data_IF_495145980355
#
_entry.id   IF_495145980355
#
_cell.length_a   1.000
_cell.length_b   1.000
_cell.length_c   1.000
_cell.angle_alpha   90.00
_cell.angle_beta   90.00
_cell.angle_gamma   90.00
#
_symmetry.space_group_name_H-M   'P 1'
#
loop_
_entity.id
_entity.type
_entity.pdbx_description
1 polymer ?
#
# COMPACT_ATOMS: atom_id res chain seq x y z
N UNK A 1 48.42 49.66 -2.05
CA UNK A 1 48.10 48.48 -0.88
C UNK A 1 46.68 48.52 -0.39
N UNK A 2 46.14 50.14 0.00
CA UNK A 2 44.76 50.50 0.23
C UNK A 2 43.96 49.77 -0.79
N UNK A 3 44.18 49.85 -2.21
CA UNK A 3 42.90 49.16 -3.05
C UNK A 3 43.27 47.99 -3.32
N UNK A 4 44.40 47.17 -3.49
CA UNK A 4 44.52 45.71 -3.56
C UNK A 4 43.69 44.75 -1.92
N UNK A 5 43.75 45.43 -0.73
CA UNK A 5 43.14 45.25 0.23
C UNK A 5 41.81 45.42 0.68
N UNK A 6 41.29 46.22 -0.32
CA UNK A 6 39.79 46.45 -0.34
C UNK A 6 39.30 44.94 -1.24
N UNK A 7 39.64 45.16 -2.80
CA UNK A 7 39.30 44.23 -3.55
C UNK A 7 39.89 42.59 -2.78
N UNK A 8 40.17 42.54 -2.00
CA UNK A 8 40.55 41.41 -1.39
C UNK A 8 39.58 41.05 -0.56
N UNK A 9 39.49 42.08 0.51
CA UNK A 9 37.76 41.44 1.23
C UNK A 9 37.06 41.78 0.78
N UNK A 10 36.30 42.91 -0.62
CA UNK A 10 35.23 42.31 -1.16
C UNK A 10 35.47 41.27 -1.72
N UNK A 11 36.40 40.67 -2.36
CA UNK A 11 36.48 39.28 -3.16
C UNK A 11 35.89 37.99 -1.64
N UNK A 12 36.60 38.03 -0.37
CA UNK A 12 36.46 37.48 0.71
C UNK A 12 34.80 37.09 0.85
N UNK A 13 34.31 38.28 1.02
CA UNK A 13 32.67 38.61 1.49
C UNK A 13 31.85 38.00 0.11
N UNK A 14 32.23 38.44 -1.10
CA UNK A 14 31.72 37.67 -2.16
C UNK A 14 31.20 36.16 -2.48
N UNK A 15 32.74 34.99 -1.90
CA UNK A 15 32.52 34.26 -1.73
C UNK A 15 32.16 33.82 -1.13
N UNK A 16 31.93 34.15 0.59
CA UNK A 16 31.07 34.53 2.06
C UNK A 16 29.48 33.93 1.50
N UNK A 17 29.09 34.96 0.97
CA UNK A 17 28.04 35.42 0.61
C UNK A 17 27.16 33.99 -0.51
N UNK A 18 28.14 33.91 -1.36
CA UNK A 18 28.09 32.39 -2.15
C UNK A 18 27.88 31.48 -1.50
N UNK A 19 28.87 31.55 -0.81
CA UNK A 19 28.44 29.89 0.28
C UNK A 19 27.10 29.90 0.97
N UNK A 20 26.97 30.99 1.82
CA UNK A 20 26.03 30.92 2.71
C UNK A 20 24.46 30.92 1.50
N UNK A 21 24.63 31.15 0.20
CA UNK A 21 23.20 31.03 -0.64
C UNK A 21 23.08 29.85 -1.03
N UNK A 22 24.05 29.20 -0.86
CA UNK A 22 24.08 27.49 -1.39
C UNK A 22 23.89 26.84 -0.63
N UNK A 23 24.43 26.95 0.82
CA UNK A 23 23.88 25.86 2.12
C UNK A 23 22.22 26.50 2.47
N UNK A 24 21.47 27.86 2.19
CA UNK A 24 20.77 28.18 2.32
C UNK A 24 19.77 27.07 1.08
N UNK A 25 20.10 27.02 0.51
CA UNK A 25 19.58 26.24 -0.97
C UNK A 25 19.25 25.34 -1.10
N UNK A 26 20.62 24.21 -0.18
CA UNK A 26 20.70 23.17 0.21
C UNK A 26 19.75 22.23 1.00
N UNK A 27 19.48 23.48 1.86
CA UNK A 27 18.62 23.34 3.27
C UNK A 27 17.30 23.47 2.88
N UNK A 28 17.05 24.56 2.04
CA UNK A 28 15.68 24.10 1.70
C UNK A 28 15.09 23.13 0.80
N UNK A 29 16.11 22.65 -0.21
CA UNK A 29 15.45 21.40 -0.75
C UNK A 29 15.18 20.03 0.13
N UNK A 30 16.48 20.18 1.43
CA UNK A 30 16.45 19.14 2.00
C UNK A 30 15.55 19.25 2.98
N UNK A 31 14.19 20.41 3.35
CA UNK A 31 13.56 20.44 3.83
C UNK A 31 12.08 20.43 3.09
N UNK A 32 12.48 20.54 1.86
CA UNK A 32 10.74 20.18 0.83
C UNK A 32 11.08 18.75 0.64
N UNK A 33 12.00 17.93 0.74
CA UNK A 33 12.53 16.69 0.53
C UNK A 33 11.89 15.88 1.83
N UNK A 34 12.02 16.14 2.96
CA UNK A 34 11.48 16.10 4.18
C UNK A 34 10.02 16.27 4.57
N UNK A 35 9.46 17.11 4.02
CA UNK A 35 8.73 17.31 3.85
C UNK A 35 7.67 16.51 3.60
N UNK A 36 7.77 16.07 2.41
CA UNK A 36 7.25 15.32 1.43
C UNK A 36 7.06 13.95 1.89
N UNK A 37 8.56 13.26 2.35
CA UNK A 37 7.91 12.19 2.93
C UNK A 37 7.85 11.92 4.02
N UNK A 38 7.25 13.08 5.07
CA UNK A 38 6.29 12.92 6.35
C UNK A 38 4.60 12.90 5.62
N UNK A 39 4.25 14.02 5.03
CA UNK A 39 3.07 14.05 4.06
C UNK A 39 2.64 12.68 3.57
N UNK A 40 3.64 11.82 3.19
CA UNK A 40 3.41 10.74 2.47
C UNK A 40 2.88 9.55 3.43
N UNK A 41 3.87 9.43 4.90
CA UNK A 41 3.81 8.64 5.69
C UNK A 41 2.19 8.69 6.34
N UNK A 42 1.89 10.46 6.45
CA UNK A 42 0.72 10.53 7.33
C UNK A 42 -0.32 10.03 6.58
N UNK A 43 -0.27 10.33 4.83
CA UNK A 43 -1.48 9.60 4.03
C UNK A 43 -1.63 8.28 4.07
N UNK A 44 -0.75 7.39 4.37
CA UNK A 44 -0.53 6.20 4.31
C UNK A 44 -1.05 5.68 5.16
N UNK A 45 -0.85 6.30 6.31
CA UNK A 45 -1.18 5.85 8.04
C UNK A 45 -2.69 5.97 8.04
N UNK A 46 -3.48 7.34 7.25
CA UNK A 46 -5.10 7.25 6.90
C UNK A 46 -5.92 6.29 6.33
N UNK A 47 -5.11 5.82 4.98
CA UNK A 47 -5.47 4.76 3.92
C UNK A 47 -5.60 3.56 5.12
N UNK A 48 -4.65 3.11 5.52
CA UNK A 48 -4.44 2.24 6.67
C UNK A 48 -5.59 2.20 7.40
N UNK A 49 -5.92 3.22 8.28
CA UNK A 49 -6.57 3.12 9.00
C UNK A 49 -8.26 2.85 8.75
N UNK A 50 -8.49 3.72 7.29
CA UNK A 50 -9.77 4.21 6.55
C UNK A 50 -9.80 2.50 6.32
N UNK A 51 -9.26 1.51 5.46
CA UNK A 51 -9.30 0.42 5.23
C UNK A 51 -9.90 -0.66 6.11
N UNK A 52 -9.04 -0.73 7.45
CA UNK A 52 -8.97 -1.57 8.15
C UNK A 52 -10.28 -1.36 8.83
N UNK A 53 -10.97 -0.31 9.00
CA UNK A 53 -12.40 -0.02 9.33
C UNK A 53 -13.25 -0.28 8.32
N UNK A 54 -13.11 0.17 7.19
CA UNK A 54 -13.67 -0.54 5.91
C UNK A 54 -14.11 -2.44 5.79
N UNK A 55 -12.81 -2.75 6.59
CA UNK A 55 -12.92 -4.47 6.46
C UNK A 55 -14.20 -5.09 7.62
N UNK A 56 -13.98 -4.20 8.35
CA UNK A 56 -14.42 -4.45 9.77
C UNK A 56 -15.78 -4.05 9.75
N UNK A 57 -16.44 -2.91 8.93
CA UNK A 57 -17.91 -2.42 9.09
C UNK A 57 -18.63 -3.13 7.74
N UNK A 58 -18.02 -3.22 6.71
CA UNK A 58 -18.56 -2.97 5.45
C UNK A 58 -18.15 -4.41 4.58
N UNK A 59 -19.19 -5.54 5.16
CA UNK A 59 -19.61 -6.98 4.59
C UNK A 59 -19.89 -6.83 3.02
N UNK A 60 -19.95 -5.83 2.23
CA UNK A 60 -20.32 -6.25 0.96
C UNK A 60 -19.43 -5.62 0.24
N UNK A 61 -18.23 -4.58 1.08
CA UNK A 61 -16.88 -4.75 0.35
C UNK A 61 -16.16 -5.96 0.36
N UNK A 62 -15.83 -6.48 1.64
CA UNK A 62 -15.36 -7.60 1.94
C UNK A 62 -15.62 -8.84 0.79
N UNK A 63 -16.86 -8.62 0.60
CA UNK A 63 -17.79 -9.62 -0.22
C UNK A 63 -17.06 -9.78 -1.69
N UNK A 64 -16.20 -8.48 -2.29
CA UNK A 64 -16.63 -8.08 -3.40
C UNK A 64 -14.85 -8.43 -3.42
N UNK A 65 -14.01 -7.90 -2.49
CA UNK A 65 -12.81 -8.71 -2.33
C UNK A 65 -12.56 -9.92 -2.66
N UNK A 66 -13.34 -10.93 -2.18
CA UNK A 66 -13.79 -12.67 -1.83
C UNK A 66 -14.13 -13.08 -3.42
N UNK A 67 -15.03 -12.19 -4.09
CA UNK A 67 -15.53 -12.60 -5.93
C UNK A 67 -14.19 -12.56 -6.59
N UNK A 68 -13.60 -11.22 -6.65
CA UNK A 68 -12.58 -11.01 -7.38
C UNK A 68 -11.54 -12.00 -7.04
N UNK A 69 -11.11 -12.32 -5.61
CA UNK A 69 -10.22 -13.17 -5.97
C UNK A 69 -10.43 -14.69 -6.32
N UNK A 70 -11.88 -15.26 -6.66
CA UNK A 70 -12.59 -16.45 -7.21
C UNK A 70 -12.42 -15.88 -8.69
N UNK A 71 -12.53 -14.68 -9.17
CA UNK A 71 -13.01 -14.72 -10.44
C UNK A 71 -10.68 -14.92 -11.30
N UNK A 72 -9.99 -14.03 -10.30
CA UNK A 72 -8.40 -14.29 -10.63
C UNK A 72 -8.03 -15.85 -10.27
N UNK A 73 -8.47 -16.73 -10.21
CA UNK A 73 -8.03 -18.07 -9.84
C UNK A 73 -8.24 -18.72 -11.60
N UNK A 74 -6.92 -18.55 -11.95
CA UNK A 74 -6.71 -19.28 -13.39
C UNK A 74 -7.40 -21.01 -13.59
N UNK A 75 -7.65 -21.77 -12.59
CA UNK A 75 -8.35 -22.97 -12.91
C UNK A 75 -8.63 -23.88 -12.01
N UNK A 76 -9.03 -25.03 -11.73
CA UNK A 76 -9.48 -26.30 -10.66
C UNK A 76 -11.17 -26.73 -10.80
N UNK A 77 -10.91 -27.15 -9.95
CA UNK A 77 -12.40 -28.06 -10.18
C UNK A 77 -12.75 -28.19 -8.48
N UNK A 78 -11.67 -28.24 -7.79
CA UNK A 78 -12.35 -28.24 -5.87
C UNK A 78 -11.54 -26.76 -5.42
N UNK A 79 -12.20 -25.92 -5.41
CA UNK A 79 -11.29 -24.43 -4.96
C UNK A 79 -11.72 -24.25 -2.98
N UNK A 80 -10.43 -24.10 -2.42
CA UNK A 80 -10.71 -23.56 -1.27
C UNK A 80 -10.27 -22.23 -1.25
N UNK A 81 -11.51 -21.88 -0.42
CA UNK A 81 -11.58 -20.21 0.10
C UNK A 81 -11.28 -19.83 1.92
N UNK A 82 -10.02 -19.75 1.99
CA UNK A 82 -9.58 -19.53 3.20
C UNK A 82 -9.73 -18.24 3.74
N UNK A 83 -10.37 -18.12 4.59
CA UNK A 83 -10.84 -16.45 5.28
C UNK A 83 -10.55 -16.60 6.73
N UNK A 84 -10.43 -15.15 7.15
CA UNK A 84 -10.69 -15.38 8.61
C UNK A 84 -12.31 -15.67 9.19
N UNK A 85 -11.95 -16.15 10.48
CA UNK A 85 -13.22 -16.70 11.27
C UNK A 85 -14.32 -15.97 11.27
N UNK A 86 -14.34 -14.39 11.48
CA UNK A 86 -15.53 -13.40 10.91
C UNK A 86 -15.83 -13.37 9.77
N UNK A 87 -14.96 -13.62 8.77
CA UNK A 87 -15.66 -12.73 7.38
C UNK A 87 -16.20 -14.53 7.06
N UNK A 88 -15.51 -15.72 7.40
CA UNK A 88 -16.35 -17.03 7.17
C UNK A 88 -17.93 -17.02 7.46
N UNK A 89 -17.92 -16.76 9.18
CA UNK A 89 -19.37 -16.99 9.37
C UNK A 89 -20.33 -15.47 8.79
N UNK A 90 -19.66 -14.79 8.28
CA UNK A 90 -20.46 -13.85 7.19
C UNK A 90 -20.88 -14.54 5.64
N UNK A 91 -20.20 -15.36 5.08
CA UNK A 91 -20.07 -15.54 3.78
C UNK A 91 -20.98 -17.01 3.64
N UNK A 92 -21.52 -17.40 4.61
CA UNK A 92 -22.43 -18.47 4.77
C UNK A 92 -23.47 -18.46 3.72
N UNK A 93 -24.26 -17.42 4.25
CA UNK A 93 -25.49 -17.02 3.22
C UNK A 93 -25.15 -16.79 1.72
N UNK A 94 -23.94 -16.34 1.80
CA UNK A 94 -23.25 -16.07 0.16
C UNK A 94 -22.96 -17.12 -0.39
N UNK A 95 -22.85 -18.04 -0.51
CA UNK A 95 -21.51 -19.60 -0.70
C UNK A 95 -22.23 -19.72 -2.28
N UNK A 96 -23.75 -19.75 -2.57
CA UNK A 96 -23.89 -20.07 -4.03
C UNK A 96 -23.17 -18.49 -4.63
N UNK A 97 -24.01 -17.72 -4.35
CA UNK A 97 -23.33 -16.45 -4.79
C UNK A 97 -21.95 -16.33 -5.37
N UNK A 98 -21.03 -16.71 -4.21
CA UNK A 98 -19.31 -16.95 -4.69
C UNK A 98 -19.19 -18.12 -5.47
N UNK A 99 -19.95 -19.14 -5.20
CA UNK A 99 -19.40 -20.28 -6.25
C UNK A 99 -19.92 -19.83 -7.50
N UNK A 100 -20.76 -18.72 -7.95
CA UNK A 100 -21.45 -18.09 -9.41
C UNK A 100 -19.95 -17.49 -10.00
N UNK A 101 -19.31 -17.17 -9.59
CA UNK A 101 -17.85 -16.55 -9.78
C UNK A 101 -16.83 -17.76 -10.41
N UNK A 102 -16.73 -18.96 -9.90
CA UNK A 102 -16.37 -20.02 -10.41
C UNK A 102 -16.51 -20.84 -11.63
N UNK A 103 -15.97 -21.17 -12.56
CA UNK A 103 -15.92 -22.19 -13.44
C UNK A 103 -16.94 -23.01 -13.38
N UNK A 104 -17.63 -23.21 -14.10
CA UNK A 104 -19.18 -24.42 -14.42
C UNK A 104 -18.25 -25.43 -13.89
N UNK A 105 -19.40 -26.32 -12.64
CA UNK A 105 -19.06 -27.61 -12.26
C UNK A 105 -17.54 -27.59 -11.38
N UNK A 106 -17.18 -26.56 -11.20
CA UNK A 106 -16.54 -26.51 -9.64
C UNK A 106 -16.96 -26.79 -8.63
N UNK A 107 -16.29 -27.15 -7.45
CA UNK A 107 -16.93 -27.31 -6.12
C UNK A 107 -16.14 -26.42 -5.44
N UNK A 108 -16.62 -25.20 -4.40
CA UNK A 108 -16.37 -24.34 -3.44
C UNK A 108 -16.47 -24.86 -1.85
N UNK A 109 -15.22 -25.08 -1.39
CA UNK A 109 -15.08 -24.99 0.14
C UNK A 109 -14.62 -23.85 0.51
N UNK A 110 -15.67 -23.03 1.73
CA UNK A 110 -15.31 -22.19 2.82
C UNK A 110 -14.62 -22.40 4.24
N UNK A 111 -13.33 -22.35 4.58
CA UNK A 111 -12.72 -22.00 5.64
C UNK A 111 -12.22 -21.37 6.42
N UNK A 112 -12.05 -21.13 7.64
CA UNK A 112 -11.82 -19.86 8.75
C UNK A 112 -10.51 -20.34 9.36
N UNK A 113 -9.29 -19.88 9.02
CA UNK A 113 -8.35 -19.12 9.73
C UNK A 113 -7.89 -18.30 10.22
N UNK A 114 -7.06 -18.35 11.34
CA UNK A 114 -7.17 -17.34 12.23
C UNK A 114 -5.75 -16.59 11.53
N UNK A 115 -4.92 -16.98 10.98
CA UNK A 115 -3.67 -16.25 10.24
C UNK A 115 -4.31 -15.21 8.99
N UNK A 116 -5.70 -15.78 8.62
CA UNK A 116 -5.66 -14.46 7.79
C UNK A 116 -6.56 -13.38 8.53
N UNK A 117 -6.19 -12.78 7.52
CA UNK A 117 -6.66 -10.92 8.28
C UNK A 117 -8.11 -10.96 7.67
N UNK A 118 -8.70 -9.99 8.56
CA UNK A 118 -10.17 -9.56 8.34
C UNK A 118 -9.82 -8.92 6.66
N UNK A 119 -10.93 -9.22 5.89
CA UNK A 119 -10.67 -8.36 4.83
C UNK A 119 -9.94 -8.90 3.32
N UNK A 120 -9.23 -10.09 4.26
CA UNK A 120 -8.23 -11.08 3.13
C UNK A 120 -8.91 -12.20 2.75
N UNK A 121 -8.01 -13.01 2.18
CA UNK A 121 -8.44 -14.56 1.71
C UNK A 121 -7.49 -15.00 0.51
N UNK A 122 -6.88 -16.51 0.81
CA UNK A 122 -6.69 -17.44 0.42
C UNK A 122 -7.22 -18.56 -0.41
N UNK A 123 -7.11 -18.43 -1.82
CA UNK A 123 -7.89 -19.28 -2.26
C UNK A 123 -6.74 -20.11 -3.32
N UNK A 124 -7.67 -21.33 -3.03
CA UNK A 124 -6.24 -22.41 -3.72
C UNK A 124 -7.14 -23.59 -4.19
N UNK A 125 -6.76 -24.25 -5.26
CA UNK A 125 -7.20 -25.56 -6.23
C UNK A 125 -6.17 -26.19 -6.69
N UNK A 126 -6.46 -27.18 -7.29
CA UNK A 126 -5.26 -27.94 -7.93
C UNK A 126 -4.09 -27.29 -9.04
N UNK A 127 -4.65 -26.61 -9.33
CA UNK A 127 -3.70 -25.68 -10.60
C UNK A 127 -3.14 -24.46 -9.79
N UNK A 128 -3.82 -23.85 -9.10
CA UNK A 128 -3.36 -22.86 -8.50
C UNK A 128 -3.34 -22.04 -7.02
N UNK A 129 -2.71 -21.96 -6.29
CA UNK A 129 -2.91 -20.72 -5.46
C UNK A 129 -2.79 -19.60 -5.12
N UNK A 130 -3.58 -18.65 -4.79
CA UNK A 130 -3.52 -17.27 -4.99
C UNK A 130 -3.98 -16.53 -3.62
N UNK A 131 -3.66 -15.41 -3.21
CA UNK A 131 -3.86 -14.65 -2.31
C UNK A 131 -4.53 -12.69 -2.22
N UNK A 132 -5.28 -12.23 -1.68
CA UNK A 132 -5.53 -10.58 -1.78
C UNK A 132 -5.51 -10.67 -0.14
N UNK A 133 -4.57 -9.78 0.04
CA UNK A 133 -4.04 -8.78 1.15
C UNK A 133 -4.18 -7.73 0.92
N UNK A 134 -5.51 -7.04 1.45
CA UNK A 134 -5.75 -5.42 1.14
C UNK A 134 -4.67 -5.11 1.68
N UNK A 135 -3.94 -4.72 2.84
CA UNK A 135 -3.02 -4.28 3.76
C UNK A 135 -1.41 -4.28 3.31
N UNK A 136 -1.62 -5.56 2.83
CA UNK A 136 0.04 -6.08 1.62
C UNK A 136 -0.29 -5.00 0.30
N UNK A 137 -1.44 -4.94 0.06
CA UNK A 137 -1.29 -4.14 -1.35
C UNK A 137 -1.23 -2.59 -1.22
N UNK A 138 -1.73 -2.06 -0.16
CA UNK A 138 -1.36 -0.57 0.10
C UNK A 138 0.29 -0.79 0.50
N UNK A 139 0.87 -1.54 1.32
CA UNK A 139 1.81 -1.36 1.62
C UNK A 139 2.40 -1.36 0.91
N UNK A 140 2.56 -1.89 -0.34
CA UNK A 140 3.05 -1.93 -1.85
C UNK A 140 3.21 -0.67 -2.49
N UNK A 141 2.03 -0.20 -2.58
CA UNK A 141 1.84 0.87 -2.92
C UNK A 141 2.28 1.53 -2.77
N UNK A 142 2.30 2.07 -1.22
CA UNK A 142 3.33 3.11 -0.11
C UNK A 142 4.46 3.22 -0.66
N UNK A 143 5.07 2.01 -0.64
CA UNK A 143 6.78 1.63 -0.73
C UNK A 143 7.63 2.70 -2.26
N UNK A 144 6.14 2.18 -3.19
CA UNK A 144 6.75 2.47 -4.73
C UNK A 144 6.45 4.32 -4.61
N UNK A 145 5.51 4.54 -3.76
CA UNK A 145 5.27 6.29 -3.86
C UNK A 145 6.66 6.82 -2.69
N UNK A 146 6.96 6.23 -1.72
CA UNK A 146 7.97 6.60 -0.72
C UNK A 146 9.46 6.27 -1.67
N UNK A 147 9.30 5.62 -2.61
CA UNK A 147 10.79 5.17 -3.61
C UNK A 147 10.66 6.29 -4.84
N UNK A 148 9.66 6.34 -5.51
CA UNK A 148 9.30 8.13 -6.49
C UNK A 148 9.71 9.17 -6.14
N UNK A 149 9.20 9.19 -4.33
CA UNK A 149 9.49 10.86 -3.43
C UNK A 149 10.56 11.02 -2.88
N UNK A 150 11.85 9.89 -2.35
CA UNK A 150 13.11 10.14 -2.21
C UNK A 150 14.07 9.66 -3.38
N UNK A 151 13.60 9.54 -4.81
CA UNK A 151 14.16 9.06 -5.88
C UNK A 151 14.34 10.44 -6.86
N UNK A 152 14.25 11.55 -6.05
CA UNK A 152 14.38 13.35 -7.25
C UNK A 152 15.15 13.84 -5.74
#
# INVERSE_FOLDING_TARGET
AALQEGQRESRLLQEEAKNLLQEAQRERLAMIKGAEAEILQIAVSIAEKLLHCKMILDKKAVLAIFKKALEDLPGGQNVILSLNPEDEAVCGETLKELQEHLRKGSSLKITGSPEIARGSCKVESEEAEIGINPQTELETLANKLLTLAGGS
#
